data_IF_659350228365
#
_entry.id   IF_659350228365
#
_cell.length_a   1.000
_cell.length_b   1.000
_cell.length_c   1.000
_cell.angle_alpha   90.00
_cell.angle_beta   90.00
_cell.angle_gamma   90.00
#
_symmetry.space_group_name_H-M   'P 1'
#
loop_
_entity.id
_entity.type
_entity.pdbx_description
1 polymer ?
#
# COMPACT_ATOMS: atom_id res chain seq x y z
N UNK A 1 0.20 3.64 -14.67
CA UNK A 1 0.06 2.84 -12.90
C UNK A 1 0.27 3.44 -11.87
N UNK A 2 -0.36 3.55 -11.02
CA UNK A 2 -0.34 4.19 -9.60
C UNK A 2 -0.18 3.62 -8.69
N UNK A 3 0.44 3.83 -7.52
CA UNK A 3 0.99 3.02 -6.95
C UNK A 3 0.83 3.26 -5.62
N UNK A 4 0.25 4.71 -5.43
CA UNK A 4 -0.53 4.88 -3.88
C UNK A 4 -1.29 5.51 -4.15
N UNK A 5 -2.97 4.72 -4.20
CA UNK A 5 -4.32 5.06 -3.61
C UNK A 5 -4.72 5.05 -2.74
N UNK A 6 -5.80 5.95 -1.92
CA UNK A 6 -6.01 5.77 -1.14
C UNK A 6 -7.81 6.01 -1.18
N UNK A 7 -8.90 4.52 -0.42
CA UNK A 7 -10.18 5.17 -0.71
C UNK A 7 -10.76 5.63 0.74
N UNK A 8 -12.02 5.93 0.86
CA UNK A 8 -12.23 6.54 2.73
C UNK A 8 -12.27 5.38 3.26
N UNK A 9 -11.88 4.54 2.84
CA UNK A 9 -11.54 3.30 3.94
C UNK A 9 -9.75 3.58 4.84
N UNK A 10 -9.10 4.37 3.96
CA UNK A 10 -8.03 5.57 4.83
C UNK A 10 -8.69 6.19 6.00
N UNK A 11 -9.41 5.86 6.69
CA UNK A 11 -10.25 6.72 7.51
C UNK A 11 -9.36 7.99 8.05
N UNK A 12 -10.39 8.80 7.84
CA UNK A 12 -9.70 10.24 7.70
C UNK A 12 -9.12 11.33 6.92
N UNK A 13 -8.76 10.07 5.95
CA UNK A 13 -7.50 11.03 5.13
C UNK A 13 -7.85 10.26 3.50
N UNK A 14 -8.94 9.59 2.88
CA UNK A 14 -9.59 8.97 2.23
C UNK A 14 -10.37 9.77 1.12
N UNK A 15 -10.70 10.20 0.63
CA UNK A 15 -12.61 10.79 -0.01
C UNK A 15 -12.75 10.03 -0.58
N UNK A 16 -12.51 9.10 -1.69
CA UNK A 16 -12.99 8.57 -2.94
C UNK A 16 -13.36 7.49 -2.78
N UNK A 17 -14.71 7.00 -3.04
CA UNK A 17 -14.66 5.16 -2.96
C UNK A 17 -13.73 4.12 -4.25
N UNK A 18 -13.76 3.17 -3.70
CA UNK A 18 -13.39 2.10 -4.72
C UNK A 18 -13.69 2.47 -5.80
N UNK A 19 -14.90 2.84 -5.95
CA UNK A 19 -15.85 2.81 -7.70
C UNK A 19 -15.26 4.04 -8.11
N UNK A 20 -15.28 5.25 -7.74
CA UNK A 20 -14.51 6.48 -8.40
C UNK A 20 -13.17 6.63 -8.51
N UNK A 21 -12.25 5.59 -8.03
CA UNK A 21 -10.90 5.51 -7.68
C UNK A 21 -10.82 4.45 -9.21
N UNK A 22 -11.54 3.71 -9.63
CA UNK A 22 -11.87 2.56 -10.80
C UNK A 22 -12.21 3.86 -12.06
N UNK A 23 -13.13 3.83 -11.84
CA UNK A 23 -13.75 5.52 -12.68
C UNK A 23 -12.56 6.12 -13.52
N UNK A 24 -12.16 6.66 -12.66
CA UNK A 24 -10.98 7.63 -13.09
C UNK A 24 -9.59 7.04 -13.30
N UNK A 25 -8.96 5.79 -12.94
CA UNK A 25 -8.47 4.66 -13.94
C UNK A 25 -8.79 4.95 -15.04
N UNK A 26 -10.27 4.03 -15.30
CA UNK A 26 -10.67 4.18 -16.90
C UNK A 26 -10.45 5.05 -17.25
N UNK A 27 -10.73 6.82 -17.11
CA UNK A 27 -10.67 7.79 -17.53
C UNK A 27 -9.41 8.28 -17.93
N UNK A 28 -8.80 7.73 -16.99
CA UNK A 28 -7.04 7.90 -17.66
C UNK A 28 -6.28 6.95 -17.92
N UNK A 29 -7.06 5.86 -18.72
CA UNK A 29 -6.79 4.64 -19.27
C UNK A 29 -5.90 3.80 -18.97
N UNK A 30 -5.73 3.32 -17.39
CA UNK A 30 -4.96 2.52 -16.53
C UNK A 30 -5.61 1.50 -16.82
N UNK A 31 -4.45 0.30 -17.16
CA UNK A 31 -5.12 -0.75 -16.76
C UNK A 31 -4.67 -1.63 -15.66
N UNK A 32 -3.81 -0.86 -14.99
CA UNK A 32 -2.96 -1.33 -13.25
C UNK A 32 -3.16 -0.47 -12.41
N UNK A 33 -3.81 -0.60 -11.39
CA UNK A 33 -4.20 0.60 -10.22
C UNK A 33 -3.52 -0.48 -8.82
N UNK A 34 -3.02 0.15 -8.18
CA UNK A 34 -2.52 -0.84 -6.43
C UNK A 34 -3.75 0.38 -6.04
N UNK A 35 -4.32 -0.30 -4.67
CA UNK A 35 -5.03 0.15 -3.64
C UNK A 35 -4.27 0.32 -2.44
N UNK A 36 -3.98 1.36 -1.41
CA UNK A 36 -2.74 1.23 -0.94
C UNK A 36 -3.52 1.90 0.40
N UNK A 37 -4.69 1.47 0.82
CA UNK A 37 -5.74 2.14 2.33
C UNK A 37 -3.97 2.39 3.22
N UNK A 38 -4.59 3.49 4.03
CA UNK A 38 -3.29 3.84 5.15
C UNK A 38 -3.71 3.34 6.82
N UNK A 39 -2.79 1.97 6.91
CA UNK A 39 -3.27 0.84 7.78
C UNK A 39 -4.20 0.49 7.90
N UNK A 40 -5.04 -0.25 6.69
CA UNK A 40 -6.26 -1.04 6.55
C UNK A 40 -6.32 -1.66 4.91
N UNK A 41 -7.19 -2.20 5.35
CA UNK A 41 -7.08 -3.62 3.78
C UNK A 41 -9.00 -4.01 4.06
N UNK A 42 -9.63 -3.11 4.51
CA UNK A 42 -11.58 -3.96 4.29
C UNK A 42 -11.33 -3.38 3.14
N UNK A 43 -11.01 -2.20 2.68
CA UNK A 43 -11.17 -2.07 1.19
C UNK A 43 -10.74 -3.35 -0.19
N UNK A 44 -10.07 -4.07 0.16
CA UNK A 44 -9.21 -4.41 -0.75
C UNK A 44 -10.05 -5.93 -1.15
N UNK A 45 -11.05 -6.55 -0.23
CA UNK A 45 -11.69 -7.68 -1.30
C UNK A 45 -12.64 -6.84 -2.33
N UNK A 46 -13.13 -5.68 -2.04
CA UNK A 46 -14.62 -5.35 -3.17
C UNK A 46 -13.86 -4.57 -3.98
N UNK A 47 -12.28 -4.12 -3.75
CA UNK A 47 -12.05 -3.43 -4.54
C UNK A 47 -11.56 -4.41 -5.66
N UNK A 48 -10.79 -5.53 -5.67
CA UNK A 48 -10.67 -6.48 -6.69
C UNK A 48 -11.74 -7.11 -7.29
N UNK A 49 -12.96 -7.55 -6.76
CA UNK A 49 -13.86 -7.78 -6.99
C UNK A 49 -14.66 -6.69 -8.22
N UNK A 50 -14.49 -5.52 -7.96
CA UNK A 50 -15.44 -4.11 -8.38
C UNK A 50 -13.95 -4.60 -9.86
N UNK A 51 -12.94 -4.12 -9.62
CA UNK A 51 -11.48 -3.76 -10.49
C UNK A 51 -11.85 -4.90 -11.63
N UNK A 52 -12.59 -5.93 -11.72
CA UNK A 52 -12.84 -6.87 -12.48
C UNK A 52 -13.47 -6.46 -13.49
N UNK A 53 -14.91 -5.90 -13.37
CA UNK A 53 -15.99 -5.03 -14.28
C UNK A 53 -15.58 -4.11 -14.71
N UNK A 54 -14.61 -3.22 -14.42
CA UNK A 54 -13.87 -2.24 -15.29
C UNK A 54 -12.49 -2.54 -16.07
N UNK A 55 -12.31 -4.24 -16.39
CA UNK A 55 -11.23 -4.19 -16.85
C UNK A 55 -9.75 -4.13 -16.38
N UNK A 56 -9.53 -3.37 -14.95
CA UNK A 56 -8.63 -2.92 -14.14
C UNK A 56 -8.26 -3.74 -13.56
N UNK A 57 -6.57 -4.24 -13.71
CA UNK A 57 -6.06 -5.09 -12.65
C UNK A 57 -5.67 -4.94 -11.42
N UNK A 58 -6.35 -5.33 -10.19
CA UNK A 58 -5.68 -4.55 -9.51
C UNK A 58 -4.38 -4.98 -8.60
N UNK A 59 -3.97 -4.16 -8.02
CA UNK A 59 -2.73 -4.38 -7.07
C UNK A 59 -3.10 -4.14 -5.81
N UNK A 60 -3.03 -5.26 -4.77
CA UNK A 60 -3.16 -4.86 -3.33
C UNK A 60 -1.74 -4.70 -2.60
N UNK A 61 -2.42 -3.58 -1.75
CA UNK A 61 -0.70 -3.34 -1.13
C UNK A 61 -1.51 -2.68 0.39
N UNK A 62 -0.41 -1.95 1.46
CA UNK A 62 -1.04 -0.91 2.32
C UNK A 62 0.30 0.23 2.64
N UNK A 63 -0.39 1.59 3.09
CA UNK A 63 0.50 2.43 3.34
C UNK A 63 0.47 2.48 4.76
N UNK A 64 1.43 2.26 5.28
CA UNK A 64 1.91 2.12 6.37
C UNK A 64 2.28 3.26 7.16
N UNK A 65 1.73 3.94 8.06
CA UNK A 65 2.20 5.08 8.74
C UNK A 65 1.97 4.91 10.44
N UNK A 66 2.56 5.71 11.27
CA UNK A 66 2.77 6.60 12.31
C UNK A 66 2.15 7.78 12.38
N UNK A 67 0.43 7.65 12.89
CA UNK A 67 -0.56 8.97 12.59
C UNK A 67 0.06 9.26 10.65
N UNK A 68 0.28 10.23 10.91
CA UNK A 68 0.59 11.21 9.66
C UNK A 68 1.51 11.09 9.00
N UNK A 69 2.57 10.29 9.95
CA UNK A 69 4.16 10.02 9.34
C UNK A 69 4.08 8.55 8.72
N UNK A 70 4.78 8.91 7.49
CA UNK A 70 4.75 7.82 6.09
C UNK A 70 5.73 7.23 6.53
N UNK A 71 6.00 5.66 7.12
CA UNK A 71 7.26 5.27 7.12
C UNK A 71 7.81 4.57 6.20
N UNK A 72 6.71 3.57 4.88
CA UNK A 72 6.91 2.87 3.51
C UNK A 72 5.17 2.35 3.45
N UNK A 73 4.96 2.15 2.46
CA UNK A 73 4.45 1.75 0.91
C UNK A 73 4.48 0.38 0.68
N UNK A 74 3.38 -0.84 1.04
CA UNK A 74 4.45 -1.96 0.38
C UNK A 74 2.84 -2.79 -0.55
N UNK A 75 3.11 -3.55 -1.50
CA UNK A 75 2.80 -4.05 -2.75
C UNK A 75 2.74 -5.60 -2.68
N UNK A 76 1.45 -6.20 -2.31
CA UNK A 76 1.32 -7.77 -2.44
C UNK A 76 1.70 -7.91 -3.88
N UNK A 77 2.79 -9.05 -4.40
CA UNK A 77 2.79 -10.12 -5.45
C UNK A 77 2.04 -10.70 -5.89
N UNK A 78 1.09 -11.54 -4.43
CA UNK A 78 0.63 -12.33 -4.55
C UNK A 78 -0.07 -12.49 -2.96
N UNK A 79 -1.08 -13.76 -3.03
CA UNK A 79 -2.21 -13.78 -1.76
C UNK A 79 -1.01 -14.31 -0.35
N UNK A 80 -0.07 -14.78 -0.67
CA UNK A 80 0.60 -15.26 0.24
C UNK A 80 1.61 -13.22 0.83
N UNK A 81 2.24 -12.56 -0.31
CA UNK A 81 2.39 -11.89 0.11
C UNK A 81 1.66 -10.59 0.73
N UNK A 82 0.05 -10.55 0.68
CA UNK A 82 -1.58 -10.26 1.18
C UNK A 82 -1.09 -10.20 2.76
N UNK A 83 -1.43 -11.97 2.92
CA UNK A 83 -1.28 -12.18 4.14
C UNK A 83 -0.34 -11.75 5.24
N UNK A 84 0.76 -11.73 4.38
CA UNK A 84 2.75 -11.35 5.22
C UNK A 84 2.12 -9.69 5.52
N UNK A 85 1.45 -8.74 4.53
CA UNK A 85 1.47 -7.68 5.22
C UNK A 85 0.38 -7.65 6.05
N UNK A 86 -0.80 -8.27 5.86
CA UNK A 86 -1.81 -8.04 7.11
C UNK A 86 -1.25 -8.55 8.33
N UNK A 87 -0.52 -9.89 8.68
CA UNK A 87 -0.10 -10.22 9.52
C UNK A 87 0.75 -8.79 10.31
N UNK A 88 1.55 -8.79 9.81
CA UNK A 88 2.77 -7.29 10.42
C UNK A 88 1.71 -6.54 10.83
N UNK A 89 1.06 -5.59 9.49
CA UNK A 89 -0.22 -4.70 10.29
C UNK A 89 -0.92 -5.49 11.55
N UNK A 90 -1.67 -6.11 11.32
CA UNK A 90 -2.57 -6.86 12.95
C UNK A 90 -1.76 -6.81 14.25
N UNK A 91 0.06 -7.46 14.01
CA UNK A 91 0.63 -6.50 15.19
C UNK A 91 0.68 -5.80 15.61
N UNK A 92 0.97 -4.97 14.88
CA UNK A 92 1.34 -3.66 15.26
C UNK A 92 0.39 -2.82 15.90
N UNK A 93 -1.31 -3.09 15.18
CA UNK A 93 -2.38 -2.34 15.50
C UNK A 93 -2.49 -2.94 16.77
N UNK A 94 -2.57 -4.38 17.40
CA UNK A 94 -3.06 -5.19 18.50
C UNK A 94 -2.03 -4.37 19.62
N UNK A 95 -1.03 -4.74 19.10
CA UNK A 95 -0.04 -4.79 20.37
C UNK A 95 0.48 -2.89 20.70
N UNK A 96 -0.41 -2.29 19.80
CA UNK A 96 -0.26 -0.47 19.75
C UNK A 96 0.99 -0.33 19.15
N UNK A 97 2.06 -1.10 18.95
CA UNK A 97 3.44 -0.80 18.41
C UNK A 97 3.50 0.33 17.75
N UNK A 98 4.45 1.13 17.66
CA UNK A 98 5.17 2.01 16.51
C UNK A 98 5.32 0.85 15.19
N UNK A 99 5.11 1.34 14.27
CA UNK A 99 5.54 0.85 12.75
C UNK A 99 7.11 1.05 12.84
N UNK A 100 8.07 0.34 12.64
CA UNK A 100 9.26 1.17 12.15
C UNK A 100 9.27 1.77 10.92
N UNK A 101 10.08 2.44 11.23
CA UNK A 101 10.88 3.13 9.41
C UNK A 101 10.97 2.24 8.71
N UNK A 102 11.73 1.46 8.71
CA UNK A 102 12.82 -0.25 7.78
C UNK A 102 11.42 -0.60 8.19
N UNK A 103 11.02 -1.16 6.69
CA UNK A 103 10.09 -2.68 7.01
C UNK A 103 10.84 -3.99 6.90
N UNK A 104 9.84 -5.04 7.70
CA UNK A 104 10.56 -6.02 8.19
C UNK A 104 10.93 -6.83 6.72
N UNK A 105 11.31 -8.05 6.81
CA UNK A 105 11.68 -8.69 5.57
C UNK A 105 9.98 -9.65 5.14
N UNK A 106 9.72 -8.77 4.04
CA UNK A 106 8.65 -9.35 3.53
C UNK A 106 9.71 -9.98 2.37
N UNK A 107 8.72 -11.32 2.05
CA UNK A 107 9.20 -12.55 0.67
C UNK A 107 8.57 -11.85 -0.65
N UNK A 108 6.84 -11.62 0.04
CA UNK A 108 6.09 -11.96 -1.14
C UNK A 108 5.81 -10.20 -1.59
N UNK A 109 6.36 -9.28 -0.95
CA UNK A 109 5.49 -8.12 -0.99
C UNK A 109 7.07 -7.29 -1.66
N UNK A 110 6.91 -5.90 -2.20
CA UNK A 110 7.70 -4.77 -2.85
C UNK A 110 7.27 -3.77 -1.88
N UNK A 111 8.57 -3.28 -1.40
CA UNK A 111 8.30 -2.17 -0.75
C UNK A 111 8.83 -0.83 -1.17
N UNK A 112 8.20 0.55 -1.11
CA UNK A 112 8.38 1.50 -1.41
C UNK A 112 8.62 2.63 -0.49
N UNK A 113 9.67 2.73 -0.06
CA UNK A 113 10.19 4.43 0.51
C UNK A 113 9.67 5.38 0.25
N UNK A 114 9.38 6.31 0.94
CA UNK A 114 9.30 7.95 0.82
C UNK A 114 10.52 8.63 0.59
N UNK A 115 11.32 9.15 -0.54
CA UNK A 115 12.34 9.82 -1.10
C UNK A 115 13.08 10.14 0.42
N UNK A 116 11.94 11.11 1.62
CA UNK A 116 12.78 11.78 2.67
C UNK A 116 13.55 10.98 3.64
N UNK A 117 12.66 9.50 3.46
CA UNK A 117 13.13 8.94 5.15
C UNK A 117 14.43 7.80 4.47
N UNK A 118 14.94 8.15 3.21
CA UNK A 118 16.03 7.32 2.80
C UNK A 118 17.42 8.23 3.42
N UNK A 119 17.74 8.09 4.60
CA UNK A 119 19.11 8.75 5.01
C UNK A 119 20.30 7.27 5.02
N UNK A 120 20.82 7.59 5.49
CA UNK A 120 22.06 6.45 5.92
C UNK A 120 21.90 6.00 6.85
N UNK A 121 21.21 7.27 8.31
CA UNK A 121 21.18 6.69 9.54
C UNK A 121 19.82 5.56 9.35
N UNK A 122 18.80 5.66 8.71
CA UNK A 122 18.18 4.58 8.46
C UNK A 122 17.52 3.80 7.36
N UNK A 123 18.03 3.73 6.41
CA UNK A 123 18.42 2.93 5.52
C UNK A 123 19.71 3.23 3.92
N UNK A 124 20.46 2.19 5.12
CA UNK A 124 22.09 2.27 4.25
C UNK A 124 21.99 1.45 2.98
N UNK A 125 20.93 0.29 2.77
CA UNK A 125 21.20 -0.31 2.26
C UNK A 125 19.95 -1.20 1.65
N UNK A 126 19.37 -1.65 0.35
CA UNK A 126 18.10 -1.47 -0.34
C UNK A 126 18.39 -3.18 -0.66
N UNK A 127 16.97 -4.29 -0.78
CA UNK A 127 17.19 -5.34 -0.91
C UNK A 127 16.34 -5.24 -2.43
N UNK A 128 16.43 -6.46 -3.15
CA UNK A 128 15.91 -6.79 -4.51
C UNK A 128 14.17 -6.34 -4.56
N UNK A 129 13.75 -6.67 -3.40
CA UNK A 129 12.49 -5.94 -3.38
C UNK A 129 11.75 -4.54 -2.63
N UNK A 130 13.15 -3.90 -2.38
CA UNK A 130 13.08 -2.50 -1.59
C UNK A 130 13.43 -1.31 -2.65
N UNK A 131 12.54 -0.12 -2.81
CA UNK A 131 12.49 0.50 -3.81
C UNK A 131 12.42 2.27 -3.16
N UNK A 132 12.84 2.86 -3.54
CA UNK A 132 12.75 4.88 -3.35
C UNK A 132 11.02 5.39 -4.11
N UNK A 133 10.33 5.83 -3.71
CA UNK A 133 9.10 6.67 -4.22
C UNK A 133 9.69 7.92 -4.54
N UNK A 134 9.79 8.31 -6.26
CA UNK A 134 9.61 9.82 -6.14
C UNK A 134 9.10 10.02 -6.90
N UNK A 135 8.20 11.14 -5.65
CA UNK A 135 6.89 11.96 -6.55
C UNK A 135 6.93 13.28 -6.90
#
# INVERSE_FOLDING_TARGET
>A
MYLNCHTYYSLRFGTLSEVELLDLAQENQLRQLALTDINNTSAGLNFVRKAQEYGIKPILGIDFRNGVDQCFVALAKNNEGYQELNNFLSLHLHDQKKIPVTAPVFKNAFVIYPFKKVTPDHIATFKKNEFIGIS
#
